data_IF_482673695717
#
_entry.id   IF_482673695717
#
_cell.length_a   1.000
_cell.length_b   1.000
_cell.length_c   1.000
_cell.angle_alpha   90.00
_cell.angle_beta   90.00
_cell.angle_gamma   90.00
#
_symmetry.space_group_name_H-M   'P 1'
#
loop_
_entity.id
_entity.type
_entity.pdbx_description
1 polymer ?
#
# COMPACT_ATOMS: atom_id res chain seq x y z
N UNK A 1 9.65 -16.24 -12.32
CA UNK A 1 8.64 -14.88 -13.01
C UNK A 1 7.52 -15.03 -12.04
N UNK A 2 6.84 -16.05 -11.75
CA UNK A 2 5.85 -16.19 -10.91
C UNK A 2 6.30 -14.81 -9.21
N UNK A 3 7.23 -15.67 -8.44
CA UNK A 3 7.54 -14.77 -7.41
C UNK A 3 7.58 -13.23 -7.47
N UNK A 4 8.67 -12.65 -8.99
CA UNK A 4 8.72 -11.23 -8.92
C UNK A 4 7.12 -10.62 -9.63
N UNK A 5 6.32 -11.56 -9.95
CA UNK A 5 5.05 -11.31 -10.36
C UNK A 5 4.08 -11.04 -8.97
N UNK A 6 4.26 -11.88 -7.70
CA UNK A 6 3.79 -12.37 -6.36
C UNK A 6 4.42 -10.75 -5.90
N UNK A 7 5.68 -10.72 -5.53
CA UNK A 7 6.51 -9.76 -5.24
C UNK A 7 5.81 -7.85 -4.95
N UNK A 8 5.31 -7.78 -7.00
CA UNK A 8 4.95 -6.75 -7.73
C UNK A 8 3.30 -6.66 -7.32
N UNK A 9 2.72 -7.52 -7.23
CA UNK A 9 1.25 -7.55 -6.59
C UNK A 9 1.07 -7.03 -4.93
N UNK A 10 1.74 -7.75 -4.39
CA UNK A 10 1.73 -7.58 -3.31
C UNK A 10 2.29 -6.10 -2.67
N UNK A 11 3.45 -5.34 -3.07
CA UNK A 11 3.66 -4.19 -2.95
C UNK A 11 2.88 -2.89 -3.38
N UNK A 12 2.25 -3.46 -4.60
CA UNK A 12 1.05 -2.83 -4.77
C UNK A 12 -0.31 -2.69 -4.34
N UNK A 13 -0.87 -3.78 -3.44
CA UNK A 13 -1.60 -3.79 -2.70
C UNK A 13 -1.54 -3.18 -1.57
N UNK A 14 -0.18 -3.14 -1.12
CA UNK A 14 0.26 -2.57 -0.11
C UNK A 14 0.01 -0.96 0.22
N UNK A 15 0.31 -0.57 -1.40
CA UNK A 15 0.46 0.75 -1.61
C UNK A 15 -1.03 1.07 -1.81
N UNK A 16 -1.80 0.72 -2.35
CA UNK A 16 -3.46 0.56 -2.34
C UNK A 16 -3.88 0.65 -1.22
N UNK A 17 -3.57 -0.42 -0.32
CA UNK A 17 -4.43 -0.20 0.83
C UNK A 17 -3.86 1.09 1.71
N UNK A 18 -2.58 1.54 2.00
CA UNK A 18 -2.69 3.06 2.54
C UNK A 18 -3.33 4.09 1.77
N UNK A 19 -3.05 4.12 0.65
CA UNK A 19 -4.16 5.14 -0.36
C UNK A 19 -5.41 5.79 -0.09
N UNK A 20 -6.12 4.09 0.13
CA UNK A 20 -7.43 3.93 0.36
C UNK A 20 -8.05 4.25 1.50
N UNK A 21 -6.81 4.01 2.51
CA UNK A 21 -6.98 4.13 3.87
C UNK A 21 -7.79 5.40 4.06
N UNK A 22 -7.52 6.68 3.72
CA UNK A 22 -8.29 7.66 4.09
C UNK A 22 -9.62 8.01 3.66
N UNK A 23 -10.03 6.69 2.83
CA UNK A 23 -11.34 6.66 2.72
C UNK A 23 -12.16 6.21 3.94
N UNK A 24 -12.77 6.12 4.86
CA UNK A 24 -13.73 5.59 5.52
C UNK A 24 -15.12 5.03 4.67
N UNK A 25 -15.60 3.36 5.13
CA UNK A 25 -16.71 2.92 4.24
C UNK A 25 -17.56 2.58 5.64
N UNK A 26 -18.63 2.36 5.64
CA UNK A 26 -19.75 1.76 6.29
C UNK A 26 -20.08 0.17 6.54
N UNK A 27 -19.86 -0.55 7.18
CA UNK A 27 -20.03 -1.95 7.12
C UNK A 27 -21.07 -2.27 8.60
N UNK A 28 -22.67 -2.44 7.79
CA UNK A 28 -23.09 -2.37 8.89
C UNK A 28 -23.23 -1.40 9.93
N UNK A 29 -23.37 -1.51 11.32
CA UNK A 29 -23.03 -0.05 11.92
C UNK A 29 -21.81 0.49 12.06
N UNK A 30 -20.34 -0.80 11.75
CA UNK A 30 -19.76 -0.54 12.11
C UNK A 30 -18.84 0.89 11.09
N UNK A 31 -18.25 1.44 11.21
CA UNK A 31 -16.83 1.97 10.32
C UNK A 31 -15.79 1.88 10.40
N UNK A 32 -14.99 1.54 9.33
CA UNK A 32 -13.71 1.43 9.00
C UNK A 32 -12.98 1.62 7.80
N UNK A 33 -11.61 1.66 7.78
CA UNK A 33 -10.60 1.97 6.85
C UNK A 33 -11.24 1.65 5.56
N UNK A 34 -11.25 1.98 4.26
CA UNK A 34 -11.54 1.35 2.91
C UNK A 34 -9.88 0.20 2.43
N UNK A 35 -8.80 0.90 3.22
CA UNK A 35 -7.86 -0.29 2.88
C UNK A 35 -7.90 -1.55 3.22
N UNK A 36 -9.06 -1.99 4.52
CA UNK A 36 -8.93 -3.21 4.44
C UNK A 36 -9.29 -4.59 3.59
N UNK A 37 -9.94 -3.90 2.60
CA UNK A 37 -10.32 -4.71 1.29
C UNK A 37 -9.04 -4.91 0.69
N UNK A 38 -7.73 -4.46 1.33
CA UNK A 38 -6.39 -4.80 0.34
C UNK A 38 -5.71 -6.10 1.03
N UNK A 39 -5.68 -6.37 2.33
CA UNK A 39 -5.74 -7.02 3.48
C UNK A 39 -5.85 -8.70 2.85
N UNK A 40 -6.50 -9.12 2.91
CA UNK A 40 -7.21 -10.25 2.59
C UNK A 40 -6.15 -10.88 1.39
N UNK A 41 -5.93 -10.36 0.49
CA UNK A 41 -5.35 -10.15 -0.57
C UNK A 41 -3.76 -10.20 -0.59
N UNK A 42 -3.30 -9.24 0.75
CA UNK A 42 -1.65 -9.58 0.89
C UNK A 42 -1.17 -10.50 1.41
N UNK A 43 -1.94 -10.96 2.62
CA UNK A 43 -2.09 -12.26 3.53
C UNK A 43 -2.09 -13.14 2.76
N UNK A 44 -2.91 -13.71 1.81
CA UNK A 44 -3.22 -14.65 0.95
C UNK A 44 -1.92 -15.01 -0.24
N UNK A 45 -1.27 -13.68 -0.46
CA UNK A 45 0.01 -13.92 -1.63
C UNK A 45 1.32 -14.09 -0.39
N UNK A 46 1.41 -12.88 0.80
CA UNK A 46 2.72 -13.69 1.36
C UNK A 46 2.68 -14.53 2.04
N UNK A 47 1.46 -15.41 2.28
CA UNK A 47 1.22 -17.26 2.71
C UNK A 47 1.69 -17.87 1.51
N UNK A 48 1.46 -17.99 0.34
CA UNK A 48 1.86 -18.77 -1.01
C UNK A 48 3.56 -18.14 -1.47
N UNK A 49 4.01 -16.86 -0.67
CA UNK A 49 5.24 -16.46 -0.86
C UNK A 49 6.16 -17.67 -0.22
N UNK A 50 5.46 -17.52 1.20
CA UNK A 50 6.08 -18.16 2.01
C UNK A 50 6.02 -19.56 2.66
N UNK A 51 5.52 -20.24 1.90
CA UNK A 51 5.07 -21.60 1.68
C UNK A 51 5.98 -22.29 0.33
N UNK A 52 5.77 -21.29 -0.76
CA UNK A 52 6.25 -22.19 -2.18
C UNK A 52 7.92 -21.66 -1.93
N UNK A 53 8.36 -20.30 -1.90
CA UNK A 53 9.37 -19.61 -1.89
C UNK A 53 10.44 -19.69 -0.26
N UNK A 54 9.88 -19.80 0.58
CA UNK A 54 10.03 -20.15 2.15
C UNK A 54 10.62 -18.58 2.78
N UNK A 55 10.30 -18.69 3.67
CA UNK A 55 10.18 -17.90 5.17
C UNK A 55 11.07 -16.59 5.05
N UNK A 56 12.60 -17.17 4.37
CA UNK A 56 13.55 -16.03 4.02
C UNK A 56 13.61 -15.05 3.20
N UNK A 57 12.32 -15.83 2.16
CA UNK A 57 12.14 -14.81 0.91
C UNK A 57 10.69 -14.22 1.01
N UNK A 58 10.24 -14.52 1.50
CA UNK A 58 8.72 -13.60 2.23
C UNK A 58 9.30 -12.66 3.30
N UNK A 59 10.25 -12.80 4.25
CA UNK A 59 10.24 -11.65 4.55
C UNK A 59 11.44 -10.99 4.22
N UNK A 60 12.26 -11.38 3.48
CA UNK A 60 12.61 -10.06 2.18
C UNK A 60 11.61 -9.38 1.73
N UNK A 61 11.02 -9.38 1.10
CA UNK A 61 9.27 -9.19 0.68
C UNK A 61 8.62 -8.16 1.03
N UNK A 62 8.72 -8.76 2.62
CA UNK A 62 7.84 -7.56 3.30
C UNK A 62 8.71 -6.61 3.73
N UNK A 63 10.11 -6.69 3.75
CA UNK A 63 10.66 -5.10 4.34
C UNK A 63 11.40 -4.28 2.87
N UNK A 64 10.92 -5.03 1.27
CA UNK A 64 11.59 -4.14 0.80
C UNK A 64 9.57 -3.52 0.29
N UNK A 65 9.01 -4.36 1.01
CA UNK A 65 7.39 -3.93 1.00
C UNK A 65 7.13 -2.91 1.84
N UNK A 66 8.37 -2.59 2.83
CA UNK A 66 7.79 -1.46 3.84
C UNK A 66 8.85 -0.78 3.38
N UNK A 67 10.11 -0.63 2.39
CA UNK A 67 10.44 0.39 2.03
C UNK A 67 9.95 1.34 1.24
N UNK A 68 9.37 0.52 0.01
CA UNK A 68 8.58 1.10 -0.84
C UNK A 68 7.39 2.00 -0.60
N UNK A 69 6.58 2.08 1.13
CA UNK A 69 6.34 2.49 1.80
C UNK A 69 6.66 3.55 2.29
N UNK A 70 7.76 3.36 2.47
CA UNK A 70 8.73 4.87 3.55
C UNK A 70 8.82 5.96 1.76
N UNK A 71 9.36 4.90 1.08
CA UNK A 71 9.42 5.96 -0.20
C UNK A 71 8.39 6.73 -0.89
N UNK A 72 7.20 6.07 -0.55
CA UNK A 72 5.66 6.38 -0.79
C UNK A 72 5.16 7.57 -0.36
N UNK A 73 5.44 7.27 1.11
CA UNK A 73 5.52 8.65 2.48
C UNK A 73 6.09 9.68 2.30
N UNK A 74 7.57 9.79 2.08
CA UNK A 74 8.33 10.72 1.71
C UNK A 74 7.96 11.12 0.44
N UNK A 75 7.58 10.52 -0.91
CA UNK A 75 7.17 11.31 -2.31
C UNK A 75 5.87 12.37 -2.17
N UNK A 76 4.88 11.31 -1.38
CA UNK A 76 3.69 12.33 -0.92
C UNK A 76 4.12 13.54 0.04
N UNK A 77 4.72 13.43 0.72
CA UNK A 77 5.31 14.17 1.93
C UNK A 77 5.96 15.59 1.09
N UNK A 78 6.95 15.03 0.59
CA UNK A 78 7.69 16.21 -0.27
C UNK A 78 6.67 16.82 -1.39
N UNK A 79 5.79 16.13 -1.76
CA UNK A 79 5.11 16.68 -2.99
C UNK A 79 4.02 17.61 -2.47
N UNK A 80 4.11 17.80 -0.96
CA UNK A 80 2.75 18.02 -0.20
C UNK A 80 3.42 19.72 0.39
N UNK A 81 4.57 19.93 0.17
CA UNK A 81 5.41 21.01 0.67
C UNK A 81 5.84 21.48 -0.44
N UNK A 82 5.75 21.32 -1.49
CA UNK A 82 5.91 22.36 -2.87
C UNK A 82 4.68 23.21 -3.34
N UNK A 83 5.11 24.75 -3.37
CA UNK A 83 3.66 25.14 -3.31
C UNK A 83 3.14 24.86 -5.03
N UNK A 84 1.61 25.25 -4.53
CA UNK A 84 0.49 24.66 -5.83
C UNK A 84 1.16 25.64 -6.83
N UNK A 85 0.70 25.51 -8.28
CA UNK A 85 0.71 26.07 -9.19
C UNK A 85 -0.13 27.51 -8.93
N UNK A 86 0.01 28.24 -9.79
CA UNK A 86 -0.79 29.88 -10.02
C UNK A 86 -2.01 29.82 -10.08
N UNK A 87 -1.94 28.34 -10.70
CA UNK A 87 -3.55 28.25 -11.91
C UNK A 87 -4.27 27.20 -11.13
N UNK A 88 -3.79 26.29 -10.05
CA UNK A 88 -4.30 25.17 -9.29
C UNK A 88 -4.98 25.68 -7.89
N UNK A 89 -6.80 26.07 -8.34
CA UNK A 89 -7.37 26.77 -7.69
C UNK A 89 -7.89 25.68 -6.17
N UNK A 90 -7.66 24.35 -6.38
CA UNK A 90 -8.32 23.66 -5.49
C UNK A 90 -6.85 23.17 -4.26
N UNK A 91 -6.24 24.11 -3.89
CA UNK A 91 -5.07 23.83 -2.71
C UNK A 91 -5.64 24.07 -2.09
N UNK A 92 -7.15 24.61 -1.67
CA UNK A 92 -7.51 25.32 0.08
C UNK A 92 -8.34 24.23 0.24
N UNK A 93 -7.79 23.45 0.89
CA UNK A 93 -8.70 22.18 2.32
C UNK A 93 -7.68 23.22 3.55
#
# INVERSE_FOLDING_TARGET
MYLVALSMVFAALILVANITAVKIIAIGSESIDAGIIAYPLTFLISDVISEIYGRKTATKIIWIGFAVNVMMVVMIFVSGKIPAASFWIDQEA
#
